data_IF_169443287744
#
_entry.id   IF_169443287744
#
_cell.length_a   1.000
_cell.length_b   1.000
_cell.length_c   1.000
_cell.angle_alpha   90.00
_cell.angle_beta   90.00
_cell.angle_gamma   90.00
#
_symmetry.space_group_name_H-M   'P 1'
#
loop_
_entity.id
_entity.type
_entity.pdbx_description
1 polymer ?
#
# COMPACT_ATOMS: atom_id res chain seq x y z
N UNK A 1 30.34 8.57 -61.55
CA UNK A 1 28.88 8.96 -61.49
C UNK A 1 28.80 8.07 -60.02
N UNK A 2 28.72 8.40 -58.83
CA UNK A 2 28.13 7.41 -57.66
C UNK A 2 27.07 7.50 -57.47
N UNK A 3 26.76 6.25 -56.92
CA UNK A 3 25.27 5.72 -56.39
C UNK A 3 25.35 5.83 -54.85
N UNK A 4 24.93 6.69 -54.51
CA UNK A 4 24.73 7.04 -53.01
C UNK A 4 23.00 6.63 -52.50
N UNK A 5 23.50 5.56 -52.73
CA UNK A 5 22.25 4.41 -51.79
C UNK A 5 22.00 5.14 -50.53
N UNK A 6 20.86 6.00 -50.53
CA UNK A 6 19.79 6.46 -49.11
C UNK A 6 19.11 4.83 -48.90
N UNK A 7 20.36 5.13 -47.47
CA UNK A 7 19.74 3.98 -46.35
C UNK A 7 18.82 4.25 -45.29
N UNK A 8 17.37 4.40 -45.95
CA UNK A 8 16.49 5.23 -45.26
C UNK A 8 16.08 4.02 -43.67
N UNK A 9 17.05 4.16 -42.94
CA UNK A 9 16.96 4.05 -41.21
C UNK A 9 15.24 3.84 -41.30
N UNK A 10 14.56 3.15 -41.59
CA UNK A 10 13.19 2.55 -40.83
C UNK A 10 13.40 2.51 -39.32
N UNK A 11 13.53 3.26 -38.74
CA UNK A 11 12.98 3.40 -36.98
C UNK A 11 11.76 3.07 -36.99
N UNK A 12 11.29 2.27 -36.98
CA UNK A 12 9.96 1.63 -37.05
C UNK A 12 9.95 1.61 -35.12
N UNK A 13 9.27 2.37 -34.39
CA UNK A 13 9.49 2.12 -32.91
C UNK A 13 9.03 0.99 -32.40
N UNK A 14 9.56 -0.25 -32.15
CA UNK A 14 9.51 -0.91 -31.05
C UNK A 14 8.76 0.31 -29.62
N UNK A 15 7.82 0.43 -29.65
CA UNK A 15 6.72 0.28 -28.38
C UNK A 15 7.20 -0.39 -27.25
N UNK A 16 8.28 -0.20 -27.22
CA UNK A 16 9.22 -0.82 -26.05
C UNK A 16 8.07 -1.04 -24.76
N UNK A 17 7.66 -2.35 -24.85
CA UNK A 17 6.57 -2.62 -23.40
C UNK A 17 7.67 -2.53 -21.90
N UNK A 18 8.26 -1.41 -22.03
CA UNK A 18 9.26 -1.17 -20.98
C UNK A 18 8.54 -0.04 -19.86
N UNK A 19 9.24 -0.40 -18.64
CA UNK A 19 8.23 0.96 -17.56
C UNK A 19 8.70 2.51 -18.35
N UNK A 20 8.32 3.57 -17.41
CA UNK A 20 7.93 4.81 -17.55
C UNK A 20 9.80 5.10 -17.52
N UNK A 21 10.11 6.13 -17.99
CA UNK A 21 11.66 6.26 -17.56
C UNK A 21 11.52 7.69 -17.15
N UNK A 22 10.66 8.35 -16.91
CA UNK A 22 10.20 10.19 -16.41
C UNK A 22 10.25 9.88 -15.06
N UNK A 23 10.05 8.48 -14.37
CA UNK A 23 9.59 8.77 -12.62
C UNK A 23 8.05 9.18 -12.34
N UNK A 24 7.62 9.66 -13.21
CA UNK A 24 5.80 10.13 -13.47
C UNK A 24 5.07 9.04 -12.67
N UNK A 25 4.10 9.57 -11.65
CA UNK A 25 2.88 8.48 -11.54
C UNK A 25 2.28 8.30 -12.77
N UNK A 26 1.89 7.22 -12.80
CA UNK A 26 0.26 6.60 -13.13
C UNK A 26 -0.48 6.41 -13.05
N UNK A 27 -1.83 5.61 -13.61
CA UNK A 27 -2.87 6.17 -13.31
C UNK A 27 -3.33 5.01 -13.90
N UNK A 28 -2.52 3.94 -15.14
CA UNK A 28 -3.37 3.47 -16.33
C UNK A 28 -3.03 1.99 -16.43
N UNK A 29 -3.16 1.14 -14.96
CA UNK A 29 -3.12 -0.07 -15.13
C UNK A 29 -3.58 -0.58 -15.85
N UNK A 30 -2.98 -1.85 -16.48
CA UNK A 30 -3.58 -3.02 -17.31
C UNK A 30 -4.21 -3.94 -16.11
N UNK A 31 -5.35 -4.71 -16.46
CA UNK A 31 -6.07 -5.51 -15.71
C UNK A 31 -5.14 -6.95 -16.29
N UNK A 32 -4.54 -8.17 -15.42
CA UNK A 32 -3.47 -9.62 -16.28
C UNK A 32 -4.69 -10.32 -16.67
N UNK A 33 -5.19 -10.71 -17.81
CA UNK A 33 -5.67 -11.75 -18.02
C UNK A 33 -6.05 -13.18 -17.53
N UNK A 34 -5.01 -13.16 -16.59
CA UNK A 34 -4.93 -14.44 -15.92
C UNK A 34 -5.92 -14.24 -14.71
N UNK A 35 -6.11 -13.13 -14.11
CA UNK A 35 -6.60 -13.04 -12.61
C UNK A 35 -8.39 -13.04 -12.99
N UNK A 36 -8.88 -13.53 -12.15
CA UNK A 36 -10.43 -13.31 -11.86
C UNK A 36 -10.95 -11.96 -11.89
N UNK A 37 -12.17 -11.69 -11.81
CA UNK A 37 -12.81 -10.48 -12.16
C UNK A 37 -12.62 -10.12 -10.31
N UNK A 38 -12.56 -10.76 -10.01
CA UNK A 38 -12.36 -10.47 -8.16
C UNK A 38 -11.50 -9.68 -7.68
N UNK A 39 -10.34 -10.05 -8.80
CA UNK A 39 -9.07 -9.73 -8.13
C UNK A 39 -8.98 -8.22 -9.34
N UNK A 40 -9.82 -7.60 -9.91
CA UNK A 40 -9.66 -6.74 -10.64
C UNK A 40 -10.02 -5.40 -10.10
N UNK A 41 -9.87 -4.06 -10.70
CA UNK A 41 -10.54 -2.72 -10.03
C UNK A 41 -12.27 -3.33 -9.74
N UNK A 42 -12.61 -2.84 -8.32
CA UNK A 42 -13.70 -2.41 -8.31
C UNK A 42 -14.61 -1.78 -9.07
N UNK A 43 -16.25 -1.70 -9.22
CA UNK A 43 -16.95 -0.74 -9.71
C UNK A 43 -17.02 0.59 -9.30
N UNK A 44 -16.31 1.67 -10.02
CA UNK A 44 -16.37 3.02 -9.76
C UNK A 44 -15.10 3.39 -9.62
N UNK A 45 -13.65 2.62 -9.62
CA UNK A 45 -12.25 2.79 -9.23
C UNK A 45 -12.30 4.16 -9.66
N UNK A 46 -11.67 4.82 -8.80
CA UNK A 46 -10.94 6.06 -9.27
C UNK A 46 -9.96 6.53 -9.04
N UNK A 47 -8.69 7.16 -9.75
CA UNK A 47 -7.21 7.27 -9.27
C UNK A 47 -7.64 8.73 -9.05
N UNK A 48 -6.65 8.98 -8.22
CA UNK A 48 -6.19 10.44 -7.81
C UNK A 48 -4.42 10.85 -7.20
N UNK A 49 -3.89 11.76 -7.67
CA UNK A 49 -2.47 12.14 -7.14
C UNK A 49 -2.70 13.03 -5.68
N UNK A 50 -1.48 12.90 -4.88
CA UNK A 50 -1.74 13.66 -3.54
C UNK A 50 -0.08 14.02 -3.64
N UNK A 51 -0.02 14.97 -3.38
CA UNK A 51 1.61 15.74 -3.21
C UNK A 51 1.72 16.60 -2.18
N UNK A 52 1.90 16.66 -0.87
CA UNK A 52 1.79 17.24 0.10
C UNK A 52 2.82 18.82 -0.23
N UNK A 53 3.09 19.47 0.31
CA UNK A 53 3.89 20.83 0.18
C UNK A 53 5.22 20.27 0.36
N UNK A 54 6.52 20.46 0.00
CA UNK A 54 7.64 19.79 -0.42
C UNK A 54 7.81 18.40 -0.29
N UNK A 55 7.08 17.76 -0.58
CA UNK A 55 7.12 15.89 -0.64
C UNK A 55 8.01 15.91 -1.90
N UNK A 56 8.91 15.28 -2.34
CA UNK A 56 9.53 14.89 -3.18
C UNK A 56 8.99 14.56 -4.82
N UNK A 57 7.92 13.77 -4.34
CA UNK A 57 6.89 13.10 -5.47
C UNK A 57 5.63 12.86 -5.56
N UNK A 58 4.88 13.10 -6.30
CA UNK A 58 3.44 12.90 -5.96
C UNK A 58 3.19 11.46 -5.62
N UNK A 59 2.32 11.05 -4.82
CA UNK A 59 2.11 9.83 -4.32
C UNK A 59 0.27 9.52 -5.35
N UNK A 60 0.42 8.27 -5.40
CA UNK A 60 -0.82 8.01 -6.14
C UNK A 60 -1.64 7.01 -4.86
N UNK A 61 -3.06 7.87 -4.96
CA UNK A 61 -4.28 7.22 -3.97
C UNK A 61 -5.41 6.52 -5.18
N UNK A 62 -5.85 5.74 -4.59
CA UNK A 62 -7.43 5.20 -5.69
C UNK A 62 -8.64 5.43 -4.47
N UNK A 63 -10.04 5.23 -4.74
CA UNK A 63 -11.13 4.97 -4.46
C UNK A 63 -12.35 4.69 -5.02
N UNK A 64 -13.04 3.39 -4.01
CA UNK A 64 -14.09 3.05 -4.70
C UNK A 64 -15.27 2.98 -3.72
N UNK A 65 -16.30 3.25 -3.92
CA UNK A 65 -17.75 2.87 -2.64
C UNK A 65 -18.32 2.46 -3.21
N UNK A 66 -19.47 1.79 -2.44
CA UNK A 66 -20.97 1.21 -2.92
C UNK A 66 -21.93 2.21 -3.42
N UNK A 67 -22.82 1.98 -4.38
CA UNK A 67 -23.96 2.78 -4.41
C UNK A 67 -24.66 3.16 -3.32
N UNK A 68 -24.59 2.98 -2.25
CA UNK A 68 -25.26 3.39 -1.13
C UNK A 68 -24.71 4.30 0.01
N UNK A 69 -25.62 4.65 0.80
CA UNK A 69 -24.77 5.49 1.85
C UNK A 69 -23.74 4.70 2.45
N UNK A 70 -22.74 5.13 2.53
CA UNK A 70 -21.40 4.54 3.54
C UNK A 70 -21.45 4.18 4.63
N UNK A 71 -21.15 3.32 5.16
CA UNK A 71 -21.32 3.27 7.23
C UNK A 71 -20.02 3.33 7.32
N UNK A 72 -18.69 3.00 7.01
CA UNK A 72 -17.53 3.48 7.47
C UNK A 72 -16.50 3.82 6.47
N UNK A 73 -15.24 4.20 6.41
CA UNK A 73 -14.42 4.22 5.44
C UNK A 73 -12.61 3.81 5.64
N UNK A 74 -12.21 3.12 4.93
CA UNK A 74 -10.79 2.13 5.60
C UNK A 74 -9.81 2.89 4.19
N UNK A 75 -8.32 3.12 5.01
CA UNK A 75 -7.34 3.47 3.46
C UNK A 75 -6.35 2.40 4.17
N UNK A 76 -6.02 1.55 3.16
CA UNK A 76 -5.07 1.14 2.88
C UNK A 76 -3.64 1.34 2.52
N UNK A 77 -2.63 1.11 3.09
CA UNK A 77 -1.34 1.92 2.49
C UNK A 77 -0.53 0.84 2.38
N UNK A 78 0.03 0.61 1.02
CA UNK A 78 1.12 -0.72 0.66
C UNK A 78 1.79 -0.68 1.26
N UNK A 79 2.73 -1.53 1.68
CA UNK A 79 4.20 -1.74 1.54
C UNK A 79 5.42 -1.65 0.40
N UNK A 80 6.19 -2.42 0.85
CA UNK A 80 7.53 -2.62 0.15
C UNK A 80 7.24 -3.43 -1.24
N UNK A 81 7.14 -2.74 -2.36
CA UNK A 81 7.22 -3.92 -3.78
C UNK A 81 5.37 -4.28 -3.86
N UNK A 82 4.61 -3.90 -3.17
CA UNK A 82 3.05 -4.05 -3.48
C UNK A 82 2.36 -2.31 -3.80
N UNK A 83 1.48 -2.96 -3.98
CA UNK A 83 0.13 -1.51 -5.12
C UNK A 83 -1.07 -2.11 -4.60
N UNK A 84 -1.52 -0.71 -4.80
CA UNK A 84 -2.96 -0.74 -4.81
C UNK A 84 -3.93 -2.14 -5.62
N UNK A 85 -3.27 -2.45 -6.76
CA UNK A 85 -4.11 -3.22 -7.58
C UNK A 85 -4.05 -4.98 -7.00
N UNK A 86 -3.28 -4.99 -5.71
CA UNK A 86 -3.02 -6.48 -5.20
C UNK A 86 -3.92 -6.95 -4.22
N UNK A 87 -4.26 -5.38 -3.72
CA UNK A 87 -5.29 -5.64 -2.83
C UNK A 87 -6.78 -5.49 -3.38
N UNK A 88 -7.34 -5.20 -4.67
CA UNK A 88 -8.83 -5.02 -5.49
C UNK A 88 -9.66 -6.41 -4.66
N UNK A 89 -9.27 -6.99 -3.84
CA UNK A 89 -10.30 -8.07 -3.46
C UNK A 89 -10.65 -7.90 -2.15
N UNK A 90 -9.41 -7.61 -1.56
CA UNK A 90 -9.70 -7.21 0.16
C UNK A 90 -10.41 -5.91 0.22
N UNK A 91 -9.98 -4.94 -0.65
CA UNK A 91 -10.80 -3.54 -0.64
C UNK A 91 -12.35 -4.08 -1.55
N UNK A 92 -12.32 -5.20 -2.26
CA UNK A 92 -13.84 -5.40 -2.78
C UNK A 92 -14.83 -5.74 -2.10
N UNK A 93 -14.36 -6.16 -0.60
CA UNK A 93 -14.98 -7.09 0.62
C UNK A 93 -15.55 -5.71 1.54
N UNK A 94 -14.70 -4.87 1.79
CA UNK A 94 -15.43 -3.76 2.69
C UNK A 94 -16.06 -2.72 1.74
N UNK A 95 -16.31 -2.98 0.18
CA UNK A 95 -17.12 -2.25 -0.74
C UNK A 95 -18.72 -2.63 -0.18
N UNK A 96 -18.39 -4.17 -0.43
CA UNK A 96 -19.37 -5.10 -0.20
C UNK A 96 -19.86 -5.09 1.45
N UNK A 97 -19.50 -4.70 2.44
CA UNK A 97 -19.79 -4.22 3.78
C UNK A 97 -20.51 -2.56 3.22
N UNK A 98 -20.81 -2.09 2.19
CA UNK A 98 -20.81 -0.59 2.36
C UNK A 98 -19.86 0.76 2.70
N UNK A 99 -18.40 -0.11 3.21
CA UNK A 99 -17.69 0.57 3.08
C UNK A 99 -17.13 1.83 1.94
N UNK A 100 -16.55 3.06 2.51
CA UNK A 100 -15.53 3.84 1.09
C UNK A 100 -14.33 3.33 1.34
N UNK A 101 -13.67 2.59 0.20
CA UNK A 101 -12.23 1.92 0.62
C UNK A 101 -11.64 3.23 -0.35
N UNK A 102 -10.24 3.65 0.03
CA UNK A 102 -9.40 3.95 -0.41
C UNK A 102 -7.65 3.35 -0.35
N UNK A 103 -6.84 3.96 -1.15
CA UNK A 103 -5.56 3.41 -1.08
C UNK A 103 -4.74 4.22 -1.19
N UNK A 104 -3.25 4.12 -0.66
CA UNK A 104 -2.21 5.01 -1.36
C UNK A 104 -0.63 4.23 -1.40
N UNK A 105 -0.28 4.78 -2.43
CA UNK A 105 0.81 3.66 -2.74
C UNK A 105 1.63 4.56 -2.41
N UNK A 106 3.19 3.71 -1.16
CA UNK A 106 4.21 4.88 -0.94
C UNK A 106 4.50 5.49 -2.03
N UNK A 107 5.25 6.70 -1.71
CA UNK A 107 6.63 7.17 -2.27
C UNK A 107 7.57 6.73 -2.58
N UNK A 108 8.10 6.37 -4.54
CA UNK A 108 9.14 5.81 -4.99
C UNK A 108 8.52 3.77 -5.01
N UNK A 109 7.26 4.11 -5.67
CA UNK A 109 6.61 2.45 -5.45
C UNK A 109 5.29 2.17 -6.35
N UNK A 110 4.92 1.49 -6.36
CA UNK A 110 3.55 1.59 -7.38
C UNK A 110 2.93 2.61 -8.04
N UNK A 111 1.86 2.89 -8.14
CA UNK A 111 1.56 4.12 -9.40
C UNK A 111 2.47 5.25 -8.91
N UNK A 112 2.70 5.58 -7.72
CA UNK A 112 3.27 6.65 -6.93
C UNK A 112 4.98 7.33 -7.97
N UNK A 113 5.26 8.40 -8.19
CA UNK A 113 6.21 8.90 -8.41
C UNK A 113 7.45 8.43 -7.87
N UNK A 114 8.53 8.85 -8.81
CA UNK A 114 10.16 8.12 -8.73
C UNK A 114 10.72 8.84 -8.71
N UNK A 115 12.14 9.41 -7.78
CA UNK A 115 12.77 10.29 -7.74
C UNK A 115 13.92 9.75 -8.45
N UNK A 116 14.21 8.73 -9.06
CA UNK A 116 15.43 7.94 -9.60
C UNK A 116 14.92 7.28 -11.40
N UNK A 117 15.49 7.55 -12.34
CA UNK A 117 15.02 6.65 -13.06
C UNK A 117 14.49 5.12 -13.41
N UNK A 118 15.56 4.73 -12.55
CA UNK A 118 15.46 3.44 -12.92
C UNK A 118 14.36 2.89 -11.71
N UNK A 119 13.47 2.35 -12.39
CA UNK A 119 11.48 2.69 -11.86
C UNK A 119 11.94 1.42 -10.86
N UNK A 120 12.28 0.45 -11.07
CA UNK A 120 12.14 -1.11 -10.35
C UNK A 120 13.06 -0.90 -8.76
N UNK A 121 13.72 0.51 -9.09
CA UNK A 121 14.65 0.30 -7.36
C UNK A 121 14.11 1.11 -6.32
N UNK A 122 13.58 0.64 -5.72
CA UNK A 122 12.92 1.62 -4.39
C UNK A 122 13.71 2.12 -4.00
N UNK A 123 13.31 3.65 -4.32
CA UNK A 123 14.56 4.85 -3.33
C UNK A 123 14.00 5.96 -3.04
N UNK A 124 13.94 6.47 -1.46
CA UNK A 124 13.49 7.44 -0.95
C UNK A 124 14.18 8.11 0.06
N UNK A 125 14.93 9.24 0.21
CA UNK A 125 15.57 9.92 1.06
C UNK A 125 14.63 9.92 2.61
N UNK A 126 13.62 10.05 3.01
CA UNK A 126 12.60 9.83 3.86
C UNK A 126 11.70 9.46 3.96
N UNK A 127 11.02 8.73 4.82
CA UNK A 127 9.80 8.33 4.87
C UNK A 127 8.83 9.28 5.41
N UNK A 128 9.35 10.92 5.84
CA UNK A 128 8.75 11.78 5.98
C UNK A 128 7.52 12.27 4.67
N UNK A 129 7.70 11.90 3.52
CA UNK A 129 6.48 12.17 2.58
C UNK A 129 5.66 11.56 2.89
N UNK A 130 5.85 9.63 2.82
CA UNK A 130 4.38 8.87 3.28
C UNK A 130 4.09 9.43 4.60
N UNK A 131 4.72 9.93 5.51
CA UNK A 131 3.75 10.10 6.75
C UNK A 131 3.08 11.23 6.49
N UNK A 132 3.37 12.32 5.59
CA UNK A 132 2.91 13.76 5.19
C UNK A 132 1.47 13.29 4.41
N UNK A 133 2.10 12.58 3.55
CA UNK A 133 0.64 12.20 2.60
C UNK A 133 -0.14 11.60 3.38
N UNK A 134 0.09 10.66 4.50
CA UNK A 134 -1.09 9.82 5.28
C UNK A 134 -1.61 11.18 5.94
N UNK A 135 -1.26 11.86 6.65
CA UNK A 135 -1.95 13.18 6.96
C UNK A 135 -2.76 13.90 5.96
N UNK A 136 -2.40 14.19 5.23
CA UNK A 136 -2.43 15.13 3.59
C UNK A 136 -4.10 14.44 3.74
N UNK A 137 -3.94 13.38 3.03
CA UNK A 137 -5.30 12.42 2.61
C UNK A 137 -6.22 12.20 3.06
N UNK A 138 -6.26 12.29 4.89
CA UNK A 138 -7.06 12.13 5.79
C UNK A 138 -7.74 13.21 5.40
N UNK A 139 -6.66 14.33 6.03
CA UNK A 139 -7.36 15.75 6.10
C UNK A 139 -7.98 16.14 5.08
N UNK A 140 -7.34 16.38 3.64
CA UNK A 140 -7.79 17.34 2.69
C UNK A 140 -8.99 16.20 1.46
N UNK A 141 -8.94 15.41 1.61
CA UNK A 141 -9.06 14.41 0.39
C UNK A 141 -10.52 13.38 0.82
N UNK A 142 -10.25 12.97 2.32
CA UNK A 142 -11.09 11.67 2.60
C UNK A 142 -12.47 12.46 3.14
N UNK A 143 -11.54 13.51 4.74
CA UNK A 143 -12.21 14.34 5.24
C UNK A 143 -13.30 13.62 6.13
N UNK A 144 -12.52 12.76 6.97
CA UNK A 144 -13.51 12.21 8.38
C UNK A 144 -14.23 13.08 8.81
N UNK A 145 -15.66 12.61 9.24
CA UNK A 145 -16.89 13.00 9.53
C UNK A 145 -17.57 12.51 10.21
N UNK A 146 -17.85 13.42 11.78
CA UNK A 146 -18.80 12.11 12.55
C UNK A 146 -20.04 11.58 12.44
N UNK A 147 -19.98 10.46 12.84
CA UNK A 147 -20.74 9.55 11.98
C UNK A 147 -20.20 8.19 10.82
N UNK A 148 -19.36 8.74 10.54
CA UNK A 148 -18.35 8.15 9.42
C UNK A 148 -17.05 7.63 9.60
N UNK A 149 -16.69 6.43 10.49
CA UNK A 149 -15.46 6.79 11.00
C UNK A 149 -14.58 5.84 9.91
N UNK A 150 -13.10 6.32 10.30
CA UNK A 150 -12.07 6.20 8.75
C UNK A 150 -11.00 5.31 9.94
N UNK A 151 -10.70 3.99 9.13
CA UNK A 151 -9.89 2.68 9.73
C UNK A 151 -8.72 2.77 8.99
N UNK A 152 -7.57 2.87 9.53
CA UNK A 152 -6.61 3.17 8.74
C UNK A 152 -5.71 1.81 8.77
N UNK A 153 -5.71 0.67 7.83
CA UNK A 153 -4.61 0.09 7.51
C UNK A 153 -3.46 0.01 6.61
N UNK A 154 -2.48 -0.91 7.23
CA UNK A 154 -1.17 -0.58 6.74
C UNK A 154 -0.74 -2.09 6.51
N UNK A 155 -0.01 -2.37 5.65
CA UNK A 155 0.28 -3.78 5.60
C UNK A 155 1.94 -3.63 5.19
N UNK A 156 2.65 -4.56 5.74
CA UNK A 156 4.21 -4.98 5.95
C UNK A 156 4.82 -4.09 6.23
N UNK A 157 5.62 -2.99 5.64
CA UNK A 157 6.62 -2.44 5.72
C UNK A 157 5.55 -0.78 6.27
N UNK A 158 4.88 -0.66 5.37
CA UNK A 158 3.98 0.44 5.95
C UNK A 158 3.26 0.70 7.44
N UNK A 159 3.67 -0.55 8.42
CA UNK A 159 3.09 -0.44 9.33
C UNK A 159 3.81 0.49 10.59
N UNK A 160 5.02 0.77 9.94
CA UNK A 160 5.80 1.89 10.76
C UNK A 160 5.87 3.17 10.28
N UNK A 161 5.34 3.61 9.49
CA UNK A 161 4.97 4.67 8.67
C UNK A 161 3.42 5.21 9.62
N UNK A 162 2.24 4.38 9.37
CA UNK A 162 1.25 4.54 10.05
C UNK A 162 1.34 4.55 11.60
N UNK A 163 2.54 3.84 12.25
CA UNK A 163 2.25 3.74 13.77
C UNK A 163 2.83 5.05 13.89
N UNK A 164 3.87 6.07 12.91
CA UNK A 164 4.29 7.09 13.41
C UNK A 164 3.31 8.36 13.30
N UNK A 165 2.43 8.30 12.14
CA UNK A 165 1.52 9.01 11.77
C UNK A 165 0.65 9.07 13.02
N UNK A 166 0.18 7.52 13.72
CA UNK A 166 -0.87 7.84 14.51
C UNK A 166 -0.41 8.73 16.14
N UNK A 167 0.94 8.31 15.97
CA UNK A 167 1.90 9.32 17.21
C UNK A 167 2.10 10.42 16.98
N UNK A 168 1.95 10.93 15.96
CA UNK A 168 2.04 12.61 15.20
C UNK A 168 0.37 12.80 15.15
N UNK A 169 -0.34 12.26 15.41
CA UNK A 169 -2.03 12.68 15.62
C UNK A 169 -2.21 12.45 14.04
N UNK A 170 -3.97 11.68 14.04
CA UNK A 170 -4.44 11.22 12.83
C UNK A 170 -5.68 11.87 13.57
N UNK A 171 -6.16 13.04 13.10
CA UNK A 171 -7.63 13.44 13.83
C UNK A 171 -8.67 12.60 12.80
N UNK A 172 -9.75 12.60 13.10
CA UNK A 172 -10.75 11.59 12.17
C UNK A 172 -10.29 9.95 12.19
N UNK A 173 -9.41 9.63 12.65
CA UNK A 173 -8.76 8.16 12.23
C UNK A 173 -9.50 7.65 13.55
N UNK A 174 -10.29 6.07 13.16
CA UNK A 174 -11.20 5.65 14.77
C UNK A 174 -10.47 4.45 15.13
N UNK A 175 -9.79 3.86 14.31
CA UNK A 175 -8.59 2.80 14.21
C UNK A 175 -7.54 2.62 13.16
N UNK A 176 -6.75 2.04 14.04
CA UNK A 176 -5.55 1.25 12.88
C UNK A 176 -5.35 0.03 13.13
N UNK A 177 -5.17 -0.61 11.86
CA UNK A 177 -4.82 -1.96 11.73
C UNK A 177 -3.25 -2.11 11.15
N UNK A 178 -2.76 -2.97 11.53
CA UNK A 178 -1.50 -3.20 11.08
C UNK A 178 -1.25 -4.97 10.86
N UNK A 179 -0.99 -4.92 9.42
CA UNK A 179 -1.27 -6.83 8.89
C UNK A 179 -0.20 -6.88 8.36
N UNK A 180 0.48 -8.30 8.94
CA UNK A 180 1.58 -8.76 8.96
C UNK A 180 2.93 -7.64 9.09
N UNK A 181 3.18 -6.73 9.80
CA UNK A 181 4.04 -5.55 9.81
C UNK A 181 5.14 -5.72 10.13
N UNK A 182 6.00 -5.14 9.58
CA UNK A 182 7.64 -5.80 10.22
C UNK A 182 8.45 -4.52 10.04
N UNK A 183 9.19 -4.56 10.99
CA UNK A 183 10.45 -3.99 11.28
C UNK A 183 11.88 -4.13 10.76
N UNK A 184 11.71 -4.91 9.63
CA UNK A 184 12.91 -5.40 8.95
C UNK A 184 12.76 -4.96 7.57
N UNK A 185 13.72 -4.32 6.99
CA UNK A 185 13.94 -4.21 5.54
C UNK A 185 13.73 -5.53 4.62
N UNK A 186 13.44 -5.48 3.63
CA UNK A 186 13.20 -6.79 2.96
C UNK A 186 14.76 -7.20 2.60
N UNK A 187 15.29 -6.70 2.48
CA UNK A 187 17.05 -7.50 2.37
C UNK A 187 17.80 -6.25 3.51
N UNK A 188 18.75 -7.54 3.99
CA UNK A 188 19.58 -6.49 5.05
C UNK A 188 21.08 -6.20 4.43
N UNK A 189 21.42 -4.94 4.34
CA UNK A 189 22.73 -4.91 3.79
C UNK A 189 24.04 -4.40 5.20
N UNK A 190 24.96 -4.29 5.08
CA UNK A 190 26.06 -3.91 6.35
C UNK A 190 25.19 -2.46 6.56
N UNK A 191 25.17 -2.93 8.20
CA UNK A 191 24.91 -1.46 8.73
C UNK A 191 25.84 -0.14 8.35
N UNK A 192 27.07 -0.32 8.32
CA UNK A 192 28.01 0.99 7.71
C UNK A 192 27.60 1.37 6.39
N UNK A 193 27.43 0.09 5.80
CA UNK A 193 26.99 1.00 4.08
C UNK A 193 25.66 1.42 4.06
N UNK A 194 24.92 1.25 5.31
CA UNK A 194 23.64 1.73 4.91
C UNK A 194 23.65 3.53 5.19
N UNK A 195 24.31 3.19 6.86
CA UNK A 195 24.23 4.75 7.27
C UNK A 195 25.70 5.72 6.15
N UNK A 196 26.50 5.51 5.78
CA UNK A 196 27.44 6.34 4.95
C UNK A 196 26.86 6.57 3.73
N UNK A 197 25.87 5.53 2.99
CA UNK A 197 25.82 5.89 1.45
C UNK A 197 25.02 6.73 1.14
N UNK A 198 24.35 7.64 2.05
CA UNK A 198 23.28 8.80 1.55
C UNK A 198 24.46 9.52 2.04
N UNK A 199 25.84 9.97 3.52
CA UNK A 199 25.65 10.93 3.27
C UNK A 199 27.21 11.07 2.22
N UNK A 200 27.48 10.22 1.36
CA UNK A 200 28.61 9.90 0.32
C UNK A 200 27.92 10.12 -0.96
N UNK A 201 26.70 10.70 -0.94
CA UNK A 201 25.32 10.31 -2.17
C UNK A 201 25.71 9.25 -2.88
N UNK A 202 25.69 8.16 -2.33
CA UNK A 202 25.59 6.85 -2.81
C UNK A 202 24.23 6.26 -2.39
N UNK A 203 23.07 7.22 -2.12
CA UNK A 203 21.61 6.31 -1.45
C UNK A 203 21.08 5.61 -2.73
N UNK A 204 21.79 6.25 -3.60
CA UNK A 204 21.13 5.92 -4.77
C UNK A 204 21.42 4.09 -5.36
N UNK A 205 22.29 4.02 -5.11
CA UNK A 205 23.04 2.82 -5.11
C UNK A 205 21.89 1.38 -4.41
N UNK A 206 21.70 0.17 -5.23
CA UNK A 206 20.78 -0.83 -5.00
C UNK A 206 21.69 -1.25 -3.80
N UNK A 207 21.01 -2.22 -2.65
CA UNK A 207 21.90 -2.92 -1.90
C UNK A 207 22.61 -3.87 -2.38
N UNK A 208 23.36 -3.96 -1.73
CA UNK A 208 24.87 -5.39 -2.05
C UNK A 208 23.99 -6.44 -1.94
N UNK A 209 23.99 -6.89 -2.90
CA UNK A 209 23.25 -8.90 -2.79
C UNK A 209 22.09 -8.61 -3.04
N UNK A 210 21.36 -7.68 -3.36
CA UNK A 210 20.15 -7.04 -3.74
C UNK A 210 19.80 -7.43 -5.60
N UNK A 211 18.95 -7.58 -5.87
CA UNK A 211 18.71 -8.03 -7.65
C UNK A 211 17.61 -6.53 -8.23
N UNK A 212 17.54 -6.20 -9.04
CA UNK A 212 16.16 -6.30 -10.25
C UNK A 212 15.05 -6.86 -10.25
N UNK A 213 13.90 -6.10 -10.59
CA UNK A 213 13.16 -7.40 -10.44
C UNK A 213 13.32 -8.05 -11.69
N UNK A 214 12.71 -9.71 -11.10
CA UNK A 214 12.59 -10.77 -11.82
C UNK A 214 11.71 -11.50 -11.98
N UNK A 215 11.22 -12.06 -12.78
CA UNK A 215 10.12 -13.12 -12.96
C UNK A 215 10.07 -14.19 -12.20
N UNK A 216 9.42 -14.42 -11.39
CA UNK A 216 9.77 -15.56 -10.07
C UNK A 216 8.52 -16.55 -10.74
N UNK A 217 9.06 -17.80 -11.08
CA UNK A 217 8.30 -19.04 -11.49
C UNK A 217 7.41 -20.26 -10.11
N UNK A 218 8.18 -19.67 -9.07
CA UNK A 218 7.34 -20.03 -7.43
C UNK A 218 6.30 -18.70 -7.24
N UNK A 219 6.07 -17.92 -7.91
CA UNK A 219 4.87 -17.04 -7.94
C UNK A 219 3.97 -17.26 -9.48
N UNK A 220 3.42 -18.70 -9.47
CA UNK A 220 2.43 -18.86 -10.42
C UNK A 220 1.12 -18.72 -10.26
N UNK A 221 0.98 -19.49 -8.67
CA UNK A 221 -0.12 -19.50 -7.91
C UNK A 221 -0.92 -18.14 -7.80
N UNK A 222 -1.90 -18.01 -8.69
CA UNK A 222 -2.84 -16.87 -8.76
C UNK A 222 -3.47 -16.81 -7.16
N UNK A 223 -4.07 -18.13 -6.64
CA UNK A 223 -4.59 -17.85 -5.12
C UNK A 223 -4.00 -17.32 -4.17
N UNK A 224 -2.48 -17.01 -4.26
CA UNK A 224 -1.92 -16.25 -3.42
C UNK A 224 -1.33 -15.08 -3.73
N UNK A 225 -1.21 -14.17 -2.59
CA UNK A 225 -0.88 -12.67 -3.02
C UNK A 225 0.03 -12.41 -3.93
N UNK A 226 1.46 -13.40 -3.93
CA UNK A 226 2.40 -13.15 -4.07
C UNK A 226 2.22 -13.61 -5.78
N UNK A 227 1.22 -14.54 -6.27
CA UNK A 227 1.33 -15.25 -7.69
C UNK A 227 0.01 -14.15 -8.47
N UNK A 228 -0.69 -13.04 -7.47
CA UNK A 228 -1.46 -11.96 -7.64
C UNK A 228 -0.64 -10.61 -8.44
N UNK A 229 0.29 -10.18 -7.35
CA UNK A 229 1.10 -9.26 -7.38
C UNK A 229 2.05 -9.83 -8.70
N UNK A 230 2.57 -10.68 -9.02
CA UNK A 230 3.59 -10.78 -10.06
C UNK A 230 3.04 -11.11 -11.07
N UNK A 231 1.34 -11.37 -11.37
CA UNK A 231 0.43 -11.29 -12.87
C UNK A 231 0.54 -9.70 -12.81
N UNK A 232 -0.13 -8.47 -11.95
CA UNK A 232 0.21 -7.61 -12.29
C UNK A 232 1.24 -6.55 -13.39
N UNK A 233 2.56 -7.39 -12.54
CA UNK A 233 3.96 -6.45 -12.30
C UNK A 233 4.14 -7.14 -13.96
N UNK A 234 3.81 -8.43 -14.45
CA UNK A 234 4.24 -8.90 -15.37
C UNK A 234 3.21 -7.98 -16.79
N UNK A 235 1.64 -7.85 -16.66
CA UNK A 235 0.94 -7.39 -17.41
C UNK A 235 1.69 -5.69 -16.46
N UNK A 236 2.36 -5.15 -16.08
CA UNK A 236 2.31 -3.22 -16.16
C UNK A 236 4.02 -3.18 -15.59
N UNK A 237 5.00 -3.16 -16.40
CA UNK A 237 6.38 -3.09 -15.62
C UNK A 237 6.10 -1.79 -15.23
N UNK A 238 5.81 -0.98 -14.99
CA UNK A 238 6.21 0.59 -14.38
C UNK A 238 5.49 0.26 -12.45
N UNK A 239 4.73 -0.95 -12.64
CA UNK A 239 4.52 -1.91 -11.04
C UNK A 239 5.94 -2.83 -10.77
N UNK A 240 6.70 -3.41 -11.26
CA UNK A 240 7.67 -4.03 -11.23
C UNK A 240 8.67 -3.50 -9.88
N UNK A 241 8.99 -3.97 -8.92
CA UNK A 241 10.26 -3.79 -8.14
C UNK A 241 10.91 -4.33 -7.62
N UNK A 242 12.32 -4.81 -7.64
CA UNK A 242 13.35 -5.11 -7.11
C UNK A 242 13.67 -4.94 -5.71
N UNK A 243 14.91 -4.94 -5.72
CA UNK A 243 15.79 -4.96 -3.83
C UNK A 243 15.94 -3.43 -3.78
N UNK A 244 15.48 -2.45 -2.61
CA UNK A 244 15.63 -1.30 -2.54
C UNK A 244 17.22 -1.01 -2.18
N UNK A 245 17.36 0.82 -2.51
CA UNK A 245 18.68 1.43 -2.58
C UNK A 245 18.93 1.57 -1.39
N UNK A 246 20.23 1.65 -0.75
CA UNK A 246 20.61 1.84 0.72
C UNK A 246 20.09 2.85 1.10
N UNK A 247 19.73 4.05 0.20
CA UNK A 247 18.85 5.09 0.99
C UNK A 247 17.52 4.76 0.87
N UNK A 248 16.95 4.02 0.50
CA UNK A 248 15.50 3.55 1.53
C UNK A 248 16.00 2.39 2.37
N UNK A 249 17.17 1.63 2.79
CA UNK A 249 17.34 0.76 3.75
C UNK A 249 17.61 1.94 5.15
N UNK A 250 18.01 3.22 4.47
CA UNK A 250 18.65 4.23 5.75
C UNK A 250 17.10 4.81 5.92
N UNK A 251 16.50 5.03 5.01
CA UNK A 251 15.30 5.92 5.69
C UNK A 251 14.35 4.87 6.33
N UNK A 252 14.26 3.72 5.95
CA UNK A 252 13.90 2.86 6.93
C UNK A 252 14.03 2.54 7.91
N UNK A 253 15.43 2.45 8.13
CA UNK A 253 16.14 2.13 10.24
C UNK A 253 15.28 3.73 10.63
N UNK A 254 15.64 4.68 10.03
CA UNK A 254 14.97 5.95 10.64
C UNK A 254 13.79 5.46 10.86
N UNK A 255 12.80 5.69 10.09
CA UNK A 255 11.49 5.20 10.42
C UNK A 255 11.13 4.65 11.04
N UNK A 256 11.45 2.86 10.98
CA UNK A 256 11.16 2.61 12.76
C UNK A 256 11.88 2.83 13.72
N UNK A 257 13.02 3.30 13.99
CA UNK A 257 13.50 4.08 15.19
C UNK A 257 12.34 4.49 15.12
N UNK A 258 12.54 5.86 14.73
CA UNK A 258 11.12 7.27 14.81
C UNK A 258 9.59 6.42 15.66
N UNK A 259 9.47 5.58 14.74
CA UNK A 259 7.84 4.76 15.15
C UNK A 259 7.73 4.11 16.20
N UNK A 260 9.20 3.41 16.97
CA UNK A 260 8.88 2.82 17.69
C UNK A 260 9.77 3.60 19.56
N UNK A 261 9.99 4.72 18.77
CA UNK A 261 10.35 5.37 20.07
C UNK A 261 9.96 5.47 20.86
N UNK A 262 10.81 5.64 22.40
CA UNK A 262 9.55 6.38 23.79
C UNK A 262 8.42 6.79 23.58
N UNK A 263 7.04 6.58 24.39
CA UNK A 263 6.19 7.43 23.91
C UNK A 263 5.34 7.19 23.38
N UNK A 264 4.78 5.87 22.74
CA UNK A 264 3.67 5.45 22.50
C UNK A 264 2.38 5.26 23.23
N UNK A 265 2.75 5.50 24.51
CA UNK A 265 1.83 6.23 25.48
C UNK A 265 0.48 6.50 25.56
N UNK A 266 1.32 7.68 24.38
CA UNK A 266 0.09 8.76 23.79
C UNK A 266 -0.68 8.59 22.75
N UNK A 267 -0.38 7.05 22.10
CA UNK A 267 -0.93 6.91 21.19
C UNK A 267 -2.48 6.66 21.18
N UNK A 268 -3.52 7.14 21.10
CA UNK A 268 -5.07 6.97 22.16
C UNK A 268 -6.08 6.63 21.01
N UNK A 269 -5.49 6.10 19.34
CA UNK A 269 -5.83 5.20 18.36
C UNK A 269 -6.04 3.74 19.10
N UNK A 270 -7.20 2.88 19.18
CA UNK A 270 -7.16 1.81 19.08
C UNK A 270 -6.35 0.96 17.86
N UNK A 271 -5.52 0.10 18.01
CA UNK A 271 -4.57 -0.92 17.32
C UNK A 271 -5.02 -1.85 17.39
N UNK A 272 -4.80 -2.51 15.94
CA UNK A 272 -5.19 -3.93 15.81
C UNK A 272 -3.74 -4.57 15.18
N UNK A 273 -3.20 -5.62 15.74
CA UNK A 273 -1.77 -5.74 15.31
C UNK A 273 -2.15 -7.44 14.99
N UNK A 274 -1.99 -7.74 13.40
CA UNK A 274 -2.42 -9.07 12.75
C UNK A 274 -1.16 -9.57 12.15
N UNK A 275 -0.55 -9.99 13.28
CA UNK A 275 0.90 -10.65 13.18
C UNK A 275 1.43 -12.37 12.47
N UNK A 276 2.09 -12.93 11.78
CA UNK A 276 1.71 -14.37 11.64
C UNK A 276 2.29 -15.29 12.92
N UNK A 277 2.77 -14.30 14.23
CA UNK A 277 2.96 -15.17 15.14
C UNK A 277 2.12 -14.92 16.31
N UNK A 278 0.96 -14.02 15.80
CA UNK A 278 0.39 -13.52 16.65
C UNK A 278 0.99 -13.27 17.97
N UNK A 279 0.12 -13.42 19.40
CA UNK A 279 0.78 -13.31 20.38
C UNK A 279 2.43 -13.15 21.17
N UNK A 280 2.71 -14.00 20.10
CA UNK A 280 4.31 -15.04 20.27
C UNK A 280 4.96 -14.05 19.01
N UNK A 281 4.60 -13.01 18.69
CA UNK A 281 5.59 -12.19 18.00
C UNK A 281 6.43 -11.28 18.96
N UNK A 282 7.77 -11.84 18.45
CA UNK A 282 8.58 -11.44 19.87
C UNK A 282 9.22 -9.54 19.44
N UNK A 283 8.93 -8.99 18.20
CA UNK A 283 9.19 -7.72 17.76
C UNK A 283 8.07 -6.98 18.05
N UNK A 284 6.52 -7.78 17.76
CA UNK A 284 5.31 -6.66 17.63
C UNK A 284 4.44 -6.24 19.40
N UNK A 285 5.25 -7.71 20.04
CA UNK A 285 4.32 -7.68 21.36
C UNK A 285 4.56 -6.62 22.29
N UNK A 286 5.84 -6.07 22.47
CA UNK A 286 6.56 -5.24 23.04
C UNK A 286 5.39 -4.02 22.94
N UNK A 287 5.76 -3.56 21.24
CA UNK A 287 5.36 -2.27 21.05
C UNK A 287 3.48 -2.20 21.20
N UNK A 288 2.46 -3.55 21.06
CA UNK A 288 1.12 -3.57 21.31
C UNK A 288 1.07 -3.41 23.20
N UNK A 289 2.51 -3.75 24.50
CA UNK A 289 1.95 -3.56 25.41
C UNK A 289 2.63 -1.80 25.42
N UNK A 290 3.06 -1.43 24.82
CA UNK A 290 3.68 0.01 25.18
C UNK A 290 2.15 0.67 24.76
N UNK A 291 1.19 0.32 23.55
CA UNK A 291 0.14 0.88 23.37
C UNK A 291 -1.01 0.85 24.29
N UNK A 292 -1.99 1.90 24.40
CA UNK A 292 -3.19 2.17 25.78
C UNK A 292 -3.97 1.66 25.44
N UNK A 293 -4.12 1.12 23.94
CA UNK A 293 -5.74 0.26 23.05
C UNK A 293 -4.90 -0.72 22.11
N UNK A 294 -4.29 -1.46 22.30
CA UNK A 294 -3.36 -2.51 21.33
C UNK A 294 -4.17 -4.03 21.59
N UNK A 295 -4.83 -4.50 20.80
CA UNK A 295 -4.70 -6.06 20.87
C UNK A 295 -3.94 -6.41 19.58
N UNK A 296 -3.16 -7.77 19.93
CA UNK A 296 -2.20 -8.12 18.78
C UNK A 296 -3.10 -9.72 18.96
N UNK A 297 -2.92 -9.94 17.65
CA UNK A 297 -3.62 -11.52 16.79
C UNK A 297 -2.97 -12.08 16.22
N UNK A 298 -3.49 -13.50 15.72
CA UNK A 298 -2.69 -14.20 14.55
C UNK A 298 -3.10 -13.40 13.32
N UNK A 299 -3.37 -13.49 12.68
CA UNK A 299 -3.42 -13.32 10.98
C UNK A 299 -4.53 -14.32 10.44
N UNK A 300 -4.22 -15.36 11.00
CA UNK A 300 -5.11 -16.37 10.98
C UNK A 300 -5.01 -16.66 8.93
N UNK A 301 -6.24 -17.52 8.54
CA UNK A 301 -6.41 -18.01 6.83
C UNK A 301 -7.34 -17.07 6.47
N UNK A 302 -7.83 -15.50 6.83
CA UNK A 302 -9.08 -14.45 6.50
C UNK A 302 -8.19 -13.29 7.23
N UNK A 303 -7.68 -12.48 6.86
CA UNK A 303 -7.36 -11.77 7.70
C UNK A 303 -8.27 -10.16 7.76
N UNK A 304 -8.87 -10.42 6.65
CA UNK A 304 -9.75 -9.63 5.85
C UNK A 304 -11.00 -9.51 6.74
N UNK A 305 -11.51 -10.69 7.03
CA UNK A 305 -12.53 -10.99 8.17
C UNK A 305 -12.25 -10.24 9.39
N UNK A 306 -11.12 -10.37 10.38
CA UNK A 306 -10.54 -9.82 11.49
C UNK A 306 -10.69 -8.26 11.34
N UNK A 307 -9.90 -7.59 10.07
CA UNK A 307 -10.12 -6.44 9.83
C UNK A 307 -11.27 -5.46 9.71
N UNK A 308 -12.26 -6.34 9.23
CA UNK A 308 -14.13 -6.10 9.01
C UNK A 308 -14.10 -6.09 10.21
N UNK A 309 -13.93 -7.18 11.37
CA UNK A 309 -14.62 -7.37 12.10
C UNK A 309 -14.06 -6.11 13.53
N UNK A 310 -12.86 -5.80 13.28
CA UNK A 310 -12.34 -4.49 14.13
C UNK A 310 -12.93 -3.40 13.47
N UNK A 311 -12.89 -3.15 12.18
CA UNK A 311 -13.49 -1.53 12.01
C UNK A 311 -15.11 -1.69 11.90
N UNK A 312 -15.44 -2.67 12.48
CA UNK A 312 -17.48 -2.65 12.70
C UNK A 312 -17.54 -2.55 13.99
N UNK A 313 -16.28 -2.58 14.71
CA UNK A 313 -16.68 -1.93 16.27
C UNK A 313 -16.92 -0.56 16.40
N UNK A 314 -16.56 0.62 15.56
CA UNK A 314 -16.18 1.85 15.27
C UNK A 314 -17.56 2.43 14.38
N UNK A 315 -18.34 1.57 13.64
CA UNK A 315 -19.66 1.96 12.75
C UNK A 315 -21.11 2.16 13.66
N UNK A 316 -21.25 3.28 13.40
CA UNK A 316 -22.41 3.90 14.31
C UNK A 316 -23.96 2.70 14.24
N UNK A 317 -23.77 2.32 16.09
CA UNK A 317 -25.50 2.06 16.30
C UNK A 317 -26.65 2.45 14.94
N UNK A 318 -27.46 1.58 14.29
CA UNK A 318 -28.36 1.67 13.67
C UNK A 318 -27.83 2.20 12.11
N UNK A 319 -26.56 2.07 11.71
CA UNK A 319 -26.41 2.01 10.31
C UNK A 319 -26.82 0.87 9.56
N UNK A 320 -26.91 1.62 8.06
CA UNK A 320 -27.01 0.20 7.02
C UNK A 320 -26.23 -0.98 7.03
N UNK A 321 -27.48 -2.45 6.92
CA UNK A 321 -26.32 -3.63 6.85
C UNK A 321 -26.58 -3.50 5.73
N UNK A 322 -25.48 -4.19 5.26
CA UNK A 322 -25.40 -4.90 4.09
C UNK A 322 -26.40 -6.11 4.06
N UNK A 323 -27.31 -5.90 2.57
CA UNK A 323 -28.22 -6.93 2.60
C UNK A 323 -27.29 -8.46 1.73
N UNK A 324 -27.43 -9.54 2.51
CA UNK A 324 -26.62 -10.20 2.05
C UNK A 324 -26.56 -10.27 0.22
N UNK A 325 -25.99 -10.46 -0.39
CA UNK A 325 -26.08 -10.77 -1.93
C UNK A 325 -26.53 -12.09 -2.05
N UNK A 326 -27.82 -12.47 -1.91
CA UNK A 326 -28.43 -13.39 -2.33
C UNK A 326 -30.32 -14.15 -1.93
N UNK A 327 -30.72 -12.97 -1.17
CA UNK A 327 -31.94 -12.69 -0.37
C UNK A 327 -32.37 -11.42 -1.57
N UNK A 328 -32.69 -11.89 -2.91
CA UNK A 328 -33.36 -11.46 -3.91
C UNK A 328 -34.65 -12.95 -3.61
N UNK A 329 -35.73 -12.64 -2.79
CA UNK A 329 -36.64 -13.37 -2.07
C UNK A 329 -37.42 -13.55 -3.42
N UNK A 330 -37.50 -14.67 -3.66
CA UNK A 330 -38.52 -15.31 -5.06
C UNK A 330 -39.90 -15.30 -4.10
N UNK A 331 -39.99 -14.33 -3.39
CA UNK A 331 -41.77 -14.46 -2.95
C UNK A 331 -42.60 -12.81 -3.20
N UNK A 332 -42.49 -12.62 -4.60
CA UNK A 332 -43.51 -11.94 -4.91
C UNK A 332 -44.66 -12.80 -5.66
N UNK A 333 -45.71 -13.55 -5.01
CA UNK A 333 -46.56 -13.71 -5.71
C UNK A 333 -47.74 -13.45 -5.72
N UNK A 334 -47.36 -12.15 -6.45
CA UNK A 334 -48.75 -11.59 -7.17
C UNK A 334 -48.11 -10.53 -8.19
N UNK A 335 -47.59 -11.41 -9.72
CA UNK A 335 -47.89 -10.84 -10.82
C UNK A 335 -48.10 -11.79 -12.06
#
# INVERSE_FOLDING_TARGET
MGRRGLLLLCLLGLAACGARDDGAPFTDSRPPPALSPADWAPVGWTWGLIQPPKAAVAQRYGVAAAATAPRAQVLLLTGYGDFAETHYRQLGRFIGQYYVSWTLDGAGQGGSGRRIAIRDLGHVDSFDDDVTAIHALSAQTIHPVPGLPLVLIAEGTAAPGALRAAREGLPGVSGLILVRPTLKPPIEADPRLVEWAPRLWLGFIRAPGGDGWKRSDAAQDMRTDAGRRMAWQQANPDLRMGDPSLGWLAAFDALTKAATAPGLGHVQTPVLILSARGTGDADWSPICHALPRCTLAATGQDATALEIAFAETFVPKGAPRPHPLGALSNDDPQR
#
